data_IF_394811495053
#
_entry.id   IF_394811495053
#
_cell.length_a   1.000
_cell.length_b   1.000
_cell.length_c   1.000
_cell.angle_alpha   90.00
_cell.angle_beta   90.00
_cell.angle_gamma   90.00
#
_symmetry.space_group_name_H-M   'P 1'
#
loop_
_entity.id
_entity.type
_entity.pdbx_description
1 polymer ?
#
# COMPACT_ATOMS: atom_id res chain seq x y z
N UNK A 1 -0.14 -3.58 11.18
CA UNK A 1 1.00 -3.42 10.41
C UNK A 1 0.87 -2.22 9.74
N UNK A 2 0.28 -1.48 9.54
CA UNK A 2 0.33 -0.33 8.90
C UNK A 2 1.14 1.18 9.73
N UNK A 3 0.26 0.74 11.18
CA UNK A 3 0.76 1.74 12.20
C UNK A 3 2.20 1.41 12.86
N UNK A 4 2.53 -0.02 12.78
CA UNK A 4 3.94 -0.36 12.90
C UNK A 4 5.14 0.18 12.31
N UNK A 5 4.97 0.41 11.06
CA UNK A 5 5.86 1.78 10.24
C UNK A 5 5.73 2.79 10.12
N UNK A 6 4.70 3.46 11.06
CA UNK A 6 4.60 4.73 11.53
C UNK A 6 5.93 4.84 12.63
N UNK A 7 5.90 3.83 12.98
CA UNK A 7 7.02 3.75 13.98
C UNK A 7 8.19 3.88 13.85
N UNK A 8 8.17 2.75 12.46
CA UNK A 8 9.69 3.17 11.75
C UNK A 8 10.26 4.23 11.15
N UNK A 9 8.94 4.94 11.11
CA UNK A 9 9.25 6.53 10.42
C UNK A 9 10.41 7.56 11.82
N UNK A 10 9.63 7.07 13.37
CA UNK A 10 10.29 7.71 14.47
C UNK A 10 11.62 7.27 15.11
N UNK A 11 12.52 5.84 14.28
CA UNK A 11 13.34 5.45 14.68
C UNK A 11 14.87 6.59 14.71
N UNK A 12 15.74 6.71 15.59
CA UNK A 12 16.72 7.48 15.87
C UNK A 12 17.17 8.22 14.44
N UNK A 13 17.49 7.39 13.68
CA UNK A 13 18.13 7.37 12.14
C UNK A 13 17.62 7.71 10.82
N UNK A 14 16.21 7.23 11.13
CA UNK A 14 14.82 7.25 10.06
C UNK A 14 15.74 6.31 8.83
N UNK A 15 14.08 5.91 8.03
CA UNK A 15 14.34 5.13 7.13
C UNK A 15 14.57 5.95 6.21
N UNK A 16 15.20 5.88 4.84
CA UNK A 16 15.23 6.39 3.72
C UNK A 16 13.76 6.52 2.75
N UNK A 17 13.72 7.29 2.07
CA UNK A 17 12.32 7.25 1.28
C UNK A 17 12.64 5.53 0.15
N UNK A 18 13.47 4.98 -0.12
CA UNK A 18 14.23 4.12 -0.99
C UNK A 18 13.96 2.67 -0.33
N UNK A 19 14.48 2.97 1.05
CA UNK A 19 14.45 1.73 2.24
C UNK A 19 13.00 2.05 2.45
N UNK A 20 11.99 2.80 2.65
CA UNK A 20 10.96 2.35 2.66
C UNK A 20 9.70 2.05 1.14
N UNK A 21 10.07 2.42 0.74
CA UNK A 21 9.90 1.68 -0.77
C UNK A 21 9.97 0.45 -0.68
N UNK A 22 11.21 0.07 -0.31
CA UNK A 22 11.58 -1.38 -0.69
C UNK A 22 10.90 -2.07 0.30
N UNK A 23 10.92 -1.53 1.69
CA UNK A 23 9.97 -2.28 2.81
C UNK A 23 8.59 -3.01 1.98
N UNK A 24 7.85 -1.70 1.44
CA UNK A 24 6.43 -1.82 1.36
C UNK A 24 6.27 -2.52 -0.06
N UNK A 25 7.40 -3.13 -1.25
CA UNK A 25 7.46 -3.61 -2.41
C UNK A 25 7.40 -4.90 -1.98
N UNK A 26 8.29 -5.53 -1.28
CA UNK A 26 8.42 -6.64 -0.20
C UNK A 26 7.77 -7.12 0.30
N UNK A 27 7.20 -6.59 1.48
CA UNK A 27 6.48 -7.03 2.36
C UNK A 27 5.26 -6.58 2.25
N UNK A 28 4.87 -5.57 2.04
CA UNK A 28 3.03 -5.50 2.50
C UNK A 28 2.35 -5.75 0.62
N UNK A 29 3.22 -5.52 -0.10
CA UNK A 29 2.54 -6.25 -1.65
C UNK A 29 2.07 -7.73 -1.41
N UNK A 30 2.94 -8.85 -1.33
CA UNK A 30 2.53 -10.05 -1.41
C UNK A 30 1.79 -10.25 -0.20
N UNK A 31 1.65 -9.54 1.23
CA UNK A 31 0.85 -9.91 2.09
C UNK A 31 -0.34 -9.99 1.74
N UNK A 32 -0.64 -8.54 0.54
CA UNK A 32 -2.00 -7.80 0.31
C UNK A 32 -2.81 -8.38 -1.12
N UNK A 33 -1.49 -9.33 -1.77
CA UNK A 33 -1.93 -10.00 -2.89
C UNK A 33 -2.36 -11.98 -2.47
N UNK A 34 -1.64 -12.02 -1.06
CA UNK A 34 -2.03 -13.14 -0.46
C UNK A 34 -3.72 -13.26 -0.28
N UNK A 35 -3.95 -12.03 0.91
CA UNK A 35 -4.79 -11.81 1.32
C UNK A 35 -5.95 -11.61 0.34
N UNK A 36 -5.83 -10.74 -0.76
CA UNK A 36 -6.95 -10.93 -1.59
C UNK A 36 -7.26 -11.96 -2.22
N UNK A 37 -5.80 -12.88 -2.89
CA UNK A 37 -6.23 -14.01 -3.22
C UNK A 37 -7.28 -14.95 -2.28
N UNK A 38 -7.14 -15.53 -0.91
CA UNK A 38 -8.13 -15.73 -0.10
C UNK A 38 -9.17 -15.57 0.22
N UNK A 39 -9.43 -14.04 -0.07
CA UNK A 39 -10.84 -13.51 0.10
C UNK A 39 -11.66 -13.51 -1.28
N UNK A 40 -10.88 -13.95 -2.31
CA UNK A 40 -11.82 -13.36 -3.66
C UNK A 40 -11.59 -15.18 -4.46
N UNK A 41 -11.17 -16.15 -3.45
CA UNK A 41 -11.48 -17.49 -3.73
C UNK A 41 -12.71 -18.51 -3.90
N UNK A 42 -13.59 -17.42 -3.33
CA UNK A 42 -15.34 -17.32 -3.68
C UNK A 42 -16.42 -16.96 -3.92
N UNK A 43 -15.92 -15.56 -3.54
CA UNK A 43 -16.97 -14.93 -3.50
C UNK A 43 -16.56 -13.42 -4.49
N UNK A 44 -17.26 -12.55 -4.92
CA UNK A 44 -17.16 -11.16 -5.60
C UNK A 44 -16.53 -10.40 -4.21
N UNK A 45 -15.26 -9.70 -4.98
CA UNK A 45 -14.10 -8.88 -4.34
C UNK A 45 -15.37 -7.97 -3.51
N UNK A 46 -16.16 -7.81 -2.22
CA UNK A 46 -16.93 -6.51 -1.74
C UNK A 46 -16.16 -5.56 -1.26
N UNK A 47 -16.60 -4.64 -1.97
CA UNK A 47 -16.45 -3.37 -2.32
C UNK A 47 -15.27 -2.64 -1.24
N UNK A 48 -15.59 -3.55 0.27
CA UNK A 48 -15.18 -3.09 1.88
C UNK A 48 -13.47 -3.65 1.51
N UNK A 49 -13.23 -4.55 0.66
CA UNK A 49 -12.34 -5.31 1.11
C UNK A 49 -11.31 -4.17 0.00
N UNK A 50 -11.47 -4.00 -1.13
CA UNK A 50 -11.16 -2.95 -2.33
C UNK A 50 -10.90 -1.99 -1.67
N UNK A 51 -11.91 -1.07 -0.54
CA UNK A 51 -11.64 0.02 0.08
C UNK A 51 -10.15 -0.28 0.95
N UNK A 52 -9.86 -1.61 1.84
CA UNK A 52 -9.29 -1.21 2.76
C UNK A 52 -8.12 -1.30 2.21
N UNK A 53 -7.82 -1.91 1.26
CA UNK A 53 -6.56 -1.87 0.67
C UNK A 53 -5.94 -0.76 -0.09
N UNK A 54 -7.30 -0.30 -0.66
CA UNK A 54 -6.91 1.33 -1.01
C UNK A 54 -6.47 2.30 0.29
N UNK A 55 -7.53 2.48 1.21
CA UNK A 55 -6.36 2.90 2.80
C UNK A 55 -4.96 2.01 2.94
N UNK A 56 -4.78 1.54 2.61
CA UNK A 56 -3.53 0.46 3.04
C UNK A 56 -1.96 1.07 2.31
N UNK A 57 -2.63 1.52 0.97
CA UNK A 57 -2.16 1.99 -0.37
C UNK A 57 -1.67 3.68 0.23
N UNK A 58 -2.88 4.18 0.79
CA UNK A 58 -2.61 5.62 0.49
C UNK A 58 -1.46 5.89 1.37
N UNK A 59 -2.23 5.46 2.81
CA UNK A 59 -0.97 5.66 4.26
C UNK A 59 0.47 5.01 4.04
N UNK A 60 0.79 3.66 2.73
CA UNK A 60 2.16 3.63 2.86
C UNK A 60 2.60 4.43 1.54
N UNK A 61 1.96 5.00 1.07
CA UNK A 61 2.21 6.36 -0.32
C UNK A 61 2.94 7.46 0.56
N UNK A 62 1.84 8.47 1.61
CA UNK A 62 1.91 8.69 2.47
C UNK A 62 3.50 9.48 3.29
N UNK A 63 3.40 7.53 3.36
CA UNK A 63 4.79 6.99 4.60
C UNK A 63 6.18 6.76 3.48
N UNK A 64 6.35 7.09 2.77
CA UNK A 64 7.08 6.99 1.59
C UNK A 64 7.08 8.27 1.03
N UNK A 65 6.74 9.05 0.40
CA UNK A 65 6.59 10.47 0.01
C UNK A 65 6.72 11.36 1.30
N UNK A 66 6.32 11.31 2.49
CA UNK A 66 5.89 12.10 3.23
C UNK A 66 4.63 13.38 3.14
N UNK A 67 4.27 13.01 2.23
CA UNK A 67 3.20 13.98 1.64
C UNK A 67 2.06 14.13 2.56
N UNK A 68 1.36 15.07 2.67
CA UNK A 68 0.18 15.63 3.59
C UNK A 68 -1.21 14.45 3.26
N UNK A 69 -1.89 14.66 4.75
CA UNK A 69 -2.97 13.53 5.06
C UNK A 69 -3.90 13.80 3.98
N UNK A 70 -4.46 14.83 3.48
CA UNK A 70 -5.09 15.36 2.74
C UNK A 70 -4.69 15.29 1.15
N UNK A 71 -3.66 14.49 0.69
CA UNK A 71 -3.25 14.61 -0.78
C UNK A 71 -3.87 13.28 -1.20
N UNK A 72 -4.38 14.24 -2.78
CA UNK A 72 -5.12 12.91 -3.73
C UNK A 72 -4.44 11.62 -3.76
N UNK A 73 -4.97 10.26 -3.17
CA UNK A 73 -4.32 9.24 -3.74
C UNK A 73 -3.43 8.86 -5.04
N UNK A 74 -4.07 9.67 -6.72
CA UNK A 74 -3.21 9.16 -7.46
C UNK A 74 -2.22 10.31 -7.90
N UNK A 75 -1.96 11.04 -7.27
CA UNK A 75 -1.00 12.31 -7.17
C UNK A 75 0.02 11.22 -6.33
N UNK A 76 -0.06 11.01 -4.85
CA UNK A 76 0.71 10.41 -3.97
C UNK A 76 0.86 8.66 -4.37
N UNK A 77 0.73 8.76 -5.39
CA UNK A 77 1.00 7.06 -6.34
C UNK A 77 1.91 7.51 -7.09
N UNK A 78 1.84 8.52 -7.84
CA UNK A 78 2.78 8.66 -8.70
C UNK A 78 4.09 9.44 -8.25
N UNK A 79 3.94 10.13 -7.13
CA UNK A 79 4.97 10.23 -6.90
C UNK A 79 5.89 9.62 -5.91
N UNK A 80 4.96 8.40 -5.44
CA UNK A 80 5.66 7.37 -4.36
C UNK A 80 6.63 6.34 -5.58
N UNK A 81 6.41 6.79 -6.73
CA UNK A 81 6.51 5.04 -7.69
C UNK A 81 5.87 3.89 -7.72
N UNK A 82 4.56 4.57 -7.31
CA UNK A 82 3.83 3.17 -6.98
C UNK A 82 2.62 2.61 -7.89
N UNK A 83 3.03 1.45 -8.23
CA UNK A 83 1.49 1.01 -9.19
C UNK A 83 0.27 0.95 -8.25
N UNK A 84 -0.75 1.53 -8.71
CA UNK A 84 -2.33 1.70 -7.96
C UNK A 84 -2.93 -0.05 -7.89
N UNK A 85 -3.68 -0.24 -7.08
CA UNK A 85 -3.50 -1.35 -6.17
C UNK A 85 -4.35 -1.94 -7.46
N UNK A 86 -5.54 -1.37 -7.59
CA UNK A 86 -6.54 -1.54 -8.26
C UNK A 86 -5.64 -2.07 -9.86
N UNK A 87 -4.50 -2.04 -10.25
CA UNK A 87 -4.27 -2.52 -11.48
C UNK A 87 -3.59 -3.67 -11.22
N UNK A 88 -3.05 -4.27 -10.15
CA UNK A 88 -2.16 -5.12 -10.02
C UNK A 88 -3.16 -6.14 -9.18
N UNK A 89 -4.48 -6.01 -9.00
CA UNK A 89 -5.50 -6.78 -8.82
C UNK A 89 -5.52 -7.29 -10.02
N UNK A 90 -6.17 -6.42 -11.10
CA UNK A 90 -6.71 -7.20 -12.29
C UNK A 90 -5.83 -7.91 -12.75
N UNK A 91 -4.50 -7.67 -12.60
CA UNK A 91 -3.58 -8.59 -13.48
C UNK A 91 -3.17 -9.72 -12.66
N UNK A 92 -3.68 -9.54 -11.49
CA UNK A 92 -3.92 -10.96 -10.69
C UNK A 92 -4.95 -11.60 -10.89
N UNK A 93 -6.00 -11.56 -11.40
CA UNK A 93 -7.40 -11.80 -12.11
C UNK A 93 -7.16 -12.87 -13.40
N UNK A 94 -6.20 -11.69 -13.99
CA UNK A 94 -5.68 -12.15 -15.72
C UNK A 94 -5.41 -13.67 -15.85
#
# INVERSE_FOLDING_TARGET
MVHTMGMLRNSLRGLSPRQKHLLYRLCMVPIATYSFRLWCHGLHPHKAHLTSLNKMQRRAAIWITGAFRTSPLGDVEALAGLIPIHLHLRKLRS
#
